data_IF_367803989496
#
_entry.id   IF_367803989496
#
_cell.length_a   1.000
_cell.length_b   1.000
_cell.length_c   1.000
_cell.angle_alpha   90.00
_cell.angle_beta   90.00
_cell.angle_gamma   90.00
#
_symmetry.space_group_name_H-M   'P 1'
#
loop_
_entity.id
_entity.type
_entity.pdbx_description
1 polymer ?
#
# COMPACT_ATOMS: atom_id res chain seq x y z
N UNK A 1 -0.56 9.25 18.17
CA UNK A 1 0.89 9.60 18.08
C UNK A 1 0.65 11.26 18.89
N UNK A 2 0.02 12.09 18.20
CA UNK A 2 0.18 13.44 19.18
C UNK A 2 -0.36 14.28 20.27
N UNK A 3 -1.15 12.90 20.42
CA UNK A 3 -2.33 12.82 22.02
C UNK A 3 -0.94 12.45 22.30
N UNK A 4 -0.72 11.40 22.49
CA UNK A 4 0.06 10.62 22.97
C UNK A 4 1.68 11.81 23.45
N UNK A 5 1.65 11.86 22.79
CA UNK A 5 3.11 13.70 22.89
C UNK A 5 2.60 14.86 23.75
N UNK A 6 1.58 15.04 23.21
CA UNK A 6 1.15 16.07 24.34
C UNK A 6 0.58 15.70 25.62
N UNK A 7 -0.21 14.30 26.12
CA UNK A 7 -0.20 14.03 27.48
C UNK A 7 1.23 13.54 27.88
N UNK A 8 2.52 13.39 27.28
CA UNK A 8 3.81 12.82 28.19
C UNK A 8 4.18 14.48 28.49
N UNK A 9 4.25 15.53 27.41
CA UNK A 9 5.04 16.44 27.64
C UNK A 9 4.70 17.87 28.15
N UNK A 10 3.13 17.72 27.76
CA UNK A 10 2.54 19.19 28.26
C UNK A 10 2.21 18.83 29.72
N UNK A 11 1.00 17.68 30.08
CA UNK A 11 0.26 17.40 30.89
C UNK A 11 1.49 16.21 31.89
N UNK A 12 2.63 15.43 31.82
CA UNK A 12 3.26 15.09 32.75
C UNK A 12 4.63 15.34 32.66
N UNK A 13 4.68 16.12 32.04
CA UNK A 13 6.82 16.86 31.91
C UNK A 13 7.57 16.31 31.14
N UNK A 14 7.23 15.16 30.80
CA UNK A 14 8.24 14.36 30.74
C UNK A 14 8.71 14.28 29.38
N UNK A 15 9.33 15.40 29.21
CA UNK A 15 10.17 15.94 27.60
C UNK A 15 11.28 15.37 27.32
N UNK A 16 11.42 14.34 28.28
CA UNK A 16 12.81 13.43 28.05
C UNK A 16 12.88 12.31 26.72
N UNK A 17 11.57 11.87 27.09
CA UNK A 17 11.04 10.49 26.61
C UNK A 17 10.52 11.34 24.88
N UNK A 18 11.18 10.54 24.20
CA UNK A 18 10.88 10.85 22.68
C UNK A 18 9.99 10.07 21.93
N UNK A 19 9.02 10.43 21.30
CA UNK A 19 8.06 9.65 20.54
C UNK A 19 7.80 9.91 19.42
N UNK A 20 7.88 9.11 18.34
CA UNK A 20 8.20 8.72 17.11
C UNK A 20 6.40 7.23 17.04
N UNK A 21 6.39 7.80 15.54
CA UNK A 21 5.37 6.78 15.53
C UNK A 21 5.67 5.43 13.91
N UNK A 22 4.91 4.58 13.79
CA UNK A 22 5.35 3.72 12.75
C UNK A 22 3.79 3.27 12.47
N UNK A 23 3.43 3.62 10.62
CA UNK A 23 2.33 3.33 10.39
C UNK A 23 2.42 2.43 9.22
N UNK A 24 1.59 1.15 9.94
CA UNK A 24 1.87 0.03 8.66
C UNK A 24 0.40 -0.44 8.25
N UNK A 25 0.47 0.01 7.22
CA UNK A 25 -1.00 -0.32 6.36
C UNK A 25 -2.14 0.33 6.24
N UNK A 26 -1.73 1.48 7.10
CA UNK A 26 -2.93 2.79 7.29
C UNK A 26 -3.03 3.44 6.62
N UNK A 27 -2.55 3.45 5.78
CA UNK A 27 -2.33 4.71 4.49
C UNK A 27 -3.26 4.67 3.35
N UNK A 28 -4.79 5.14 3.28
CA UNK A 28 -5.83 4.73 2.45
C UNK A 28 -6.29 6.50 1.59
N UNK A 29 -6.74 5.82 0.67
CA UNK A 29 -7.24 6.80 -0.47
C UNK A 29 -9.04 6.92 -0.26
N UNK A 30 -9.59 7.96 -0.41
CA UNK A 30 -10.64 8.48 0.13
C UNK A 30 -11.28 8.86 -1.75
N UNK A 31 -10.99 7.84 -2.89
CA UNK A 31 -11.74 7.32 -3.84
C UNK A 31 -12.81 6.85 -3.91
N UNK A 32 -13.08 6.88 -5.42
CA UNK A 32 -14.38 5.91 -5.79
C UNK A 32 -14.10 4.85 -5.93
N UNK A 33 -14.88 3.97 -5.40
CA UNK A 33 -14.73 2.61 -5.94
C UNK A 33 -14.88 1.74 -7.31
N UNK A 34 -14.65 1.02 -7.72
CA UNK A 34 -14.45 0.00 -9.08
C UNK A 34 -15.71 -0.02 -9.44
N UNK A 35 -16.93 -0.76 -8.63
CA UNK A 35 -18.26 -0.95 -8.72
C UNK A 35 -19.03 0.05 -7.25
N UNK A 36 -20.08 0.58 -7.83
CA UNK A 36 -20.93 1.22 -6.73
C UNK A 36 -22.02 -0.08 -6.56
N UNK A 37 -22.16 -0.97 -5.84
CA UNK A 37 -22.92 -1.84 -5.32
C UNK A 37 -24.27 -0.96 -4.28
N UNK A 38 -24.74 -0.86 -4.66
CA UNK A 38 -26.66 -0.15 -3.85
C UNK A 38 -26.59 -0.59 -3.00
N UNK A 39 -26.29 -1.57 -2.56
CA UNK A 39 -26.09 -2.09 -1.36
C UNK A 39 -24.95 -2.36 -0.17
N UNK A 40 -23.70 -1.68 -0.73
CA UNK A 40 -22.74 -1.75 -0.38
C UNK A 40 -22.25 -0.32 0.12
N UNK A 41 -21.63 -0.37 1.95
CA UNK A 41 -21.74 1.03 2.04
C UNK A 41 -19.90 1.65 1.47
N UNK A 42 -20.34 2.72 0.44
CA UNK A 42 -18.89 2.71 0.32
C UNK A 42 -18.07 3.57 0.98
N UNK A 43 -16.48 3.06 1.14
CA UNK A 43 -15.74 3.06 2.62
C UNK A 43 -15.69 4.47 3.09
N UNK A 44 -15.83 5.38 2.04
CA UNK A 44 -15.85 7.08 2.20
C UNK A 44 -17.10 7.17 3.79
N UNK A 45 -18.43 6.51 3.39
CA UNK A 45 -19.43 6.70 4.23
C UNK A 45 -19.16 5.97 4.94
N UNK A 46 -18.26 4.96 5.26
CA UNK A 46 -18.26 4.03 6.96
C UNK A 46 -17.17 4.71 7.73
N UNK A 47 -16.63 5.61 6.92
CA UNK A 47 -15.76 6.40 8.19
C UNK A 47 -16.37 7.83 8.82
N UNK A 48 -17.29 8.19 7.62
CA UNK A 48 -18.08 9.38 8.03
C UNK A 48 -18.83 8.77 8.81
N UNK A 49 -19.68 7.69 9.01
CA UNK A 49 -20.98 6.90 9.84
C UNK A 49 -20.00 6.39 10.80
N UNK A 50 -18.86 5.85 10.76
CA UNK A 50 -18.15 5.69 11.58
C UNK A 50 -17.65 6.56 12.81
N UNK A 51 -17.20 7.45 12.96
CA UNK A 51 -17.03 8.65 13.48
C UNK A 51 -17.87 9.36 14.11
N UNK A 52 -19.14 9.33 13.80
CA UNK A 52 -20.23 9.74 14.51
C UNK A 52 -20.54 8.89 15.27
N UNK A 53 -21.08 7.27 15.24
CA UNK A 53 -21.05 5.92 15.84
C UNK A 53 -19.94 5.76 17.26
N UNK A 54 -18.74 6.26 16.63
CA UNK A 54 -17.83 6.09 17.75
C UNK A 54 -17.25 7.23 18.72
N UNK A 55 -18.40 7.81 18.12
CA UNK A 55 -18.23 9.30 18.63
C UNK A 55 -16.03 9.65 18.96
N UNK A 56 -16.02 9.60 17.60
CA UNK A 56 -13.94 9.44 17.21
C UNK A 56 -13.68 10.60 17.58
N UNK A 57 -12.54 10.76 18.25
CA UNK A 57 -12.22 11.70 17.85
C UNK A 57 -10.47 12.13 16.94
N UNK A 58 -10.39 13.71 16.33
CA UNK A 58 -9.26 13.52 15.59
C UNK A 58 -8.93 14.50 15.94
N UNK A 59 -7.25 14.76 15.51
CA UNK A 59 -6.75 15.81 15.91
C UNK A 59 -6.79 17.27 15.74
N UNK A 60 -6.73 18.18 16.80
CA UNK A 60 -7.52 19.35 16.55
C UNK A 60 -6.45 20.35 15.01
N UNK A 61 -5.50 19.82 15.12
CA UNK A 61 -4.77 20.65 14.15
C UNK A 61 -4.87 19.97 12.39
N UNK A 62 -6.07 18.52 12.75
CA UNK A 62 -5.97 18.04 11.37
C UNK A 62 -7.28 18.82 11.25
N UNK A 63 -8.98 18.68 11.97
CA UNK A 63 -9.77 19.07 12.40
C UNK A 63 -9.93 20.63 11.86
N UNK A 64 -8.94 21.72 11.99
CA UNK A 64 -9.19 23.03 11.64
C UNK A 64 -9.25 23.29 10.01
N UNK A 65 -8.32 22.07 9.51
CA UNK A 65 -8.39 22.00 7.74
C UNK A 65 -9.94 21.76 7.30
N UNK A 66 -10.32 20.98 8.31
CA UNK A 66 -11.45 19.91 8.04
C UNK A 66 -12.59 20.27 9.29
N UNK A 67 -12.81 21.59 9.01
CA UNK A 67 -13.63 21.98 10.30
C UNK A 67 -15.62 21.40 10.31
N UNK A 68 -16.05 20.84 8.92
CA UNK A 68 -17.08 20.29 9.17
C UNK A 68 -17.00 18.89 8.27
N UNK A 69 -15.93 18.32 8.28
CA UNK A 69 -15.82 17.05 7.64
C UNK A 69 -14.53 16.53 7.83
N UNK A 70 -14.54 16.44 9.30
CA UNK A 70 -13.12 16.26 10.60
C UNK A 70 -12.91 14.37 9.63
N UNK A 71 -13.76 13.58 9.56
CA UNK A 71 -13.68 12.31 8.86
C UNK A 71 -12.04 12.12 8.12
N UNK A 72 -12.20 13.45 7.35
CA UNK A 72 -11.01 13.84 6.58
C UNK A 72 -9.74 13.04 6.99
N UNK A 73 -9.57 13.84 8.31
CA UNK A 73 -8.65 13.27 9.42
C UNK A 73 -8.08 11.78 9.37
N UNK A 74 -8.77 10.68 8.87
CA UNK A 74 -8.31 9.28 8.87
C UNK A 74 -7.62 8.78 7.76
N UNK A 75 -7.51 9.75 6.42
CA UNK A 75 -6.85 9.43 5.48
C UNK A 75 -5.27 10.11 6.06
N UNK A 76 -4.47 9.28 5.62
CA UNK A 76 -3.17 9.43 6.10
C UNK A 76 -2.76 10.85 5.80
N UNK A 77 -2.43 11.14 4.01
CA UNK A 77 -2.09 12.26 3.45
C UNK A 77 -2.89 13.46 3.40
N UNK A 78 -4.16 13.52 4.35
CA UNK A 78 -4.69 14.47 4.94
C UNK A 78 -4.49 15.32 5.79
N UNK A 79 -4.22 13.64 7.04
CA UNK A 79 -3.38 14.16 8.25
C UNK A 79 -2.06 14.52 8.46
N UNK A 80 -1.49 13.56 7.67
CA UNK A 80 -0.04 14.18 7.62
C UNK A 80 0.76 15.41 8.09
N UNK A 81 0.56 15.83 7.23
CA UNK A 81 1.11 17.59 7.37
C UNK A 81 0.22 18.29 8.17
N UNK A 82 -0.09 18.28 9.61
CA UNK A 82 -0.46 18.61 10.47
C UNK A 82 -0.29 17.76 11.52
N UNK A 83 1.09 16.67 11.74
CA UNK A 83 1.43 16.26 12.65
C UNK A 83 2.83 16.39 12.85
N UNK A 84 3.16 16.93 14.58
CA UNK A 84 4.43 17.41 15.31
C UNK A 84 5.03 16.02 15.22
N UNK A 85 4.77 14.85 15.59
CA UNK A 85 5.84 14.04 15.68
C UNK A 85 6.20 12.85 15.06
N UNK A 86 7.28 12.54 14.36
CA UNK A 86 7.75 11.62 13.28
C UNK A 86 7.12 10.75 13.00
N UNK A 87 6.74 10.50 11.84
CA UNK A 87 6.11 9.26 11.29
C UNK A 87 6.87 8.65 10.17
N UNK A 88 6.76 6.92 10.53
CA UNK A 88 7.54 6.13 9.53
C UNK A 88 6.30 5.67 8.93
N UNK A 89 6.19 5.91 7.28
CA UNK A 89 5.00 5.33 6.90
C UNK A 89 5.55 3.98 5.81
N UNK A 90 4.94 2.85 6.19
CA UNK A 90 4.81 1.56 5.74
C UNK A 90 3.96 1.64 5.12
N UNK A 91 3.89 1.19 3.57
CA UNK A 91 2.74 0.88 2.30
C UNK A 91 3.06 0.10 1.93
N UNK A 92 2.41 -0.52 1.44
CA UNK A 92 1.79 -1.74 0.02
C UNK A 92 1.33 -0.85 -0.68
N UNK A 93 2.16 -0.33 -1.82
CA UNK A 93 1.08 0.73 -2.97
C UNK A 93 -0.13 -0.48 -3.80
N UNK A 94 -0.03 -1.86 -3.27
CA UNK A 94 -1.80 -2.52 -3.82
C UNK A 94 -1.83 -3.28 -2.84
N UNK A 95 -2.45 -2.03 -2.09
CA UNK A 95 -3.02 -2.78 -0.26
C UNK A 95 -4.31 -3.59 -0.38
N UNK A 96 -4.24 -4.97 -0.07
CA UNK A 96 -5.51 -5.77 -0.49
C UNK A 96 -6.89 -5.26 0.05
N UNK A 97 -6.52 -4.13 1.40
CA UNK A 97 -7.81 -3.46 2.65
C UNK A 97 -7.81 -2.52 1.52
N UNK A 98 -7.05 -1.59 0.60
CA UNK A 98 -7.80 -0.52 -0.44
C UNK A 98 -8.51 -1.22 -1.91
N UNK A 99 -8.33 -1.95 -1.95
CA UNK A 99 -8.46 -2.50 -2.92
C UNK A 99 -10.05 -3.52 -2.67
N UNK A 100 -9.96 -4.05 -1.57
CA UNK A 100 -11.37 -4.62 -0.69
C UNK A 100 -12.64 -3.26 -0.55
N UNK A 101 -11.71 -2.53 -0.35
CA UNK A 101 -12.55 -0.87 0.01
C UNK A 101 -13.13 -0.33 -1.20
N UNK A 102 -12.16 -0.46 -2.09
CA UNK A 102 -12.71 0.00 -3.93
C UNK A 102 -13.70 -1.20 -4.64
N UNK A 103 -13.55 -2.04 -3.92
CA UNK A 103 -14.80 -3.39 -3.95
C UNK A 103 -14.10 -3.93 -5.70
N UNK A 104 -13.06 -3.57 -5.29
CA UNK A 104 -12.29 -4.48 -6.50
C UNK A 104 -11.39 -5.88 -6.05
N UNK A 105 -11.66 -6.97 -6.39
CA UNK A 105 -11.19 -8.34 -5.73
C UNK A 105 -9.89 -8.01 -6.84
N UNK A 106 -9.27 -9.54 -6.29
CA UNK A 106 -8.00 -10.24 -7.30
C UNK A 106 -8.54 -10.06 -8.57
N UNK A 107 -8.05 -9.18 -9.60
CA UNK A 107 -8.90 -8.72 -10.70
C UNK A 107 -8.39 -9.72 -11.70
N UNK A 108 -9.65 -9.82 -12.53
CA UNK A 108 -9.78 -11.06 -13.37
C UNK A 108 -9.90 -10.51 -15.12
N UNK A 109 -9.96 -9.09 -14.97
CA UNK A 109 -10.61 -8.23 -16.25
C UNK A 109 -9.26 -7.14 -16.28
N UNK A 110 -9.27 -6.82 -17.70
CA UNK A 110 -8.41 -5.73 -18.19
C UNK A 110 -8.85 -4.47 -17.34
N UNK A 111 -10.04 -4.47 -17.29
CA UNK A 111 -10.60 -2.99 -16.64
C UNK A 111 -10.23 -3.04 -15.29
N UNK A 112 -10.24 -4.22 -14.41
CA UNK A 112 -9.91 -4.18 -12.78
C UNK A 112 -8.02 -3.94 -13.19
N UNK A 113 -7.87 -4.67 -13.54
CA UNK A 113 -6.17 -4.15 -13.57
C UNK A 113 -6.03 -2.73 -14.17
N UNK A 114 -6.31 -1.73 -14.84
CA UNK A 114 -6.37 -0.39 -15.13
C UNK A 114 -6.81 0.69 -14.24
N UNK A 115 -7.80 -0.09 -13.30
CA UNK A 115 -8.36 0.35 -11.85
C UNK A 115 -6.96 0.29 -10.84
N UNK A 116 -6.59 -1.07 -10.59
CA UNK A 116 -5.46 -1.13 -9.89
C UNK A 116 -4.35 -0.59 -9.77
N UNK A 117 -3.60 -0.09 -11.19
CA UNK A 117 -2.58 0.38 -11.67
C UNK A 117 -2.79 1.63 -11.49
N UNK A 118 -4.10 2.32 -11.62
CA UNK A 118 -4.34 3.89 -11.17
C UNK A 118 -4.43 4.32 -9.63
N UNK A 119 -4.70 2.86 -9.14
CA UNK A 119 -4.24 3.02 -7.71
C UNK A 119 -3.50 3.12 -6.89
N UNK A 120 -2.42 2.45 -7.35
CA UNK A 120 -1.06 2.35 -7.35
C UNK A 120 -0.13 3.71 -7.34
N UNK A 121 -0.79 3.96 -8.57
CA UNK A 121 -0.15 5.53 -9.21
C UNK A 121 -0.55 6.62 -7.94
N UNK A 122 -2.35 6.82 -7.77
CA UNK A 122 -2.77 7.37 -7.02
C UNK A 122 -2.18 7.39 -5.15
N UNK A 123 -1.60 6.12 -5.07
CA UNK A 123 -0.81 6.34 -3.75
C UNK A 123 0.52 6.60 -3.62
N UNK A 124 1.03 6.05 -4.68
CA UNK A 124 2.59 6.87 -5.06
C UNK A 124 2.41 8.22 -5.10
N UNK A 125 1.58 8.95 -5.56
CA UNK A 125 1.44 10.66 -5.53
C UNK A 125 0.96 10.97 -4.60
N UNK A 126 0.26 10.43 -3.61
CA UNK A 126 -0.33 10.79 -2.15
C UNK A 126 0.88 10.87 -1.50
N UNK A 127 1.92 10.41 -1.15
CA UNK A 127 3.42 10.46 -0.49
C UNK A 127 4.43 11.66 -0.56
N UNK A 128 3.72 12.32 -2.04
CA UNK A 128 4.60 13.49 -1.97
C UNK A 128 5.49 13.98 -0.95
N UNK A 129 4.90 14.77 0.50
CA UNK A 129 5.33 14.87 1.30
C UNK A 129 6.29 13.86 2.47
N UNK A 130 5.60 13.30 2.05
CA UNK A 130 6.32 11.71 3.41
C UNK A 130 7.46 11.66 3.06
N UNK A 131 8.47 12.07 4.23
CA UNK A 131 10.23 12.00 4.90
C UNK A 131 10.51 10.83 5.22
N UNK A 132 9.67 10.08 5.48
CA UNK A 132 10.33 9.02 6.36
C UNK A 132 9.27 7.61 5.35
N UNK A 133 9.82 6.79 4.92
CA UNK A 133 8.35 5.72 3.79
C UNK A 133 9.31 5.05 3.63
N UNK A 134 8.20 3.31 3.45
CA UNK A 134 8.71 2.27 2.48
C UNK A 134 7.82 1.87 2.23
N UNK A 135 7.28 2.01 0.79
CA UNK A 135 6.27 1.86 -0.02
C UNK A 135 6.65 0.47 -1.52
N UNK A 136 6.62 -0.90 -1.37
CA UNK A 136 6.95 -1.69 -1.96
C UNK A 136 5.66 -1.88 -2.66
N UNK A 137 6.04 -2.34 -4.32
CA UNK A 137 5.14 -2.48 -5.22
C UNK A 137 4.66 -3.87 -5.40
N UNK A 138 3.90 -4.42 -4.18
CA UNK A 138 3.35 -5.54 -3.69
C UNK A 138 1.91 -5.57 -3.33
N UNK A 139 1.21 -6.78 -3.72
CA UNK A 139 -0.48 -7.09 -3.70
C UNK A 139 -0.46 -7.63 -2.24
N UNK A 140 -0.59 -6.90 -1.31
CA UNK A 140 -0.73 -7.87 0.75
C UNK A 140 -1.17 -6.99 1.24
N UNK A 141 -1.63 -7.21 2.63
CA UNK A 141 -1.62 -6.32 3.65
C UNK A 141 -1.08 -6.35 4.68
N UNK A 142 -0.73 -5.56 5.74
CA UNK A 142 -0.02 -5.45 7.08
C UNK A 142 1.65 -5.98 6.58
N UNK A 143 2.81 -5.79 7.53
CA UNK A 143 3.89 -6.01 7.17
C UNK A 143 4.63 -6.41 8.62
N UNK A 144 4.62 -6.12 9.86
CA UNK A 144 5.32 -5.78 11.00
C UNK A 144 4.44 -7.05 11.83
N UNK A 145 3.57 -7.35 11.48
CA UNK A 145 3.30 -8.65 12.24
C UNK A 145 3.43 -10.22 11.57
N UNK A 146 4.07 -10.08 10.67
CA UNK A 146 4.47 -10.76 9.80
C UNK A 146 5.69 -11.60 10.14
N UNK A 147 5.92 -13.09 10.03
CA UNK A 147 7.40 -13.05 10.31
C UNK A 147 8.43 -13.13 9.22
N UNK A 148 8.05 -12.66 8.17
CA UNK A 148 8.93 -12.95 6.90
C UNK A 148 9.25 -10.88 6.53
N UNK A 149 8.86 -10.25 7.55
CA UNK A 149 8.80 -8.49 7.05
C UNK A 149 10.03 -8.39 7.03
N UNK A 150 10.92 -9.20 7.40
CA UNK A 150 12.43 -8.81 6.99
C UNK A 150 12.69 -9.09 5.57
N UNK A 151 12.20 -9.91 5.04
CA UNK A 151 12.56 -9.74 3.74
C UNK A 151 12.22 -8.91 2.45
N UNK A 152 11.26 -8.10 3.02
CA UNK A 152 10.72 -7.16 2.30
C UNK A 152 12.24 -5.90 2.07
N UNK A 153 12.23 -5.95 0.86
CA UNK A 153 13.22 -4.66 0.08
C UNK A 153 13.24 -3.94 -0.97
N UNK A 154 13.25 -2.56 -0.65
CA UNK A 154 13.54 -1.83 -1.76
C UNK A 154 14.80 -1.48 -2.59
N UNK A 155 15.42 -1.74 -3.27
CA UNK A 155 16.87 -0.62 -3.86
C UNK A 155 17.63 -2.07 -2.97
N UNK A 156 17.77 -3.00 -2.18
CA UNK A 156 18.57 -3.87 -1.54
C UNK A 156 17.96 -2.76 0.02
N UNK A 157 17.96 -2.15 0.35
CA UNK A 157 17.18 -2.14 1.46
C UNK A 157 16.12 -2.58 1.89
N UNK A 158 16.38 -3.38 3.18
CA UNK A 158 15.14 -3.74 3.83
C UNK A 158 14.29 -3.33 4.56
N UNK A 159 13.10 -3.67 5.01
CA UNK A 159 11.87 -2.54 5.85
C UNK A 159 12.95 -2.72 7.46
N UNK A 160 13.90 -3.61 7.86
CA UNK A 160 14.71 -3.77 9.32
C UNK A 160 15.24 -2.45 9.46
N UNK A 161 16.35 -2.14 7.98
CA UNK A 161 17.04 -1.60 7.83
C UNK A 161 16.49 -0.25 7.72
N UNK A 162 16.11 0.34 6.81
CA UNK A 162 14.74 1.41 6.96
C UNK A 162 14.18 2.00 8.00
N UNK A 163 13.80 1.38 9.01
CA UNK A 163 13.43 1.41 10.60
C UNK A 163 14.40 1.92 11.09
N UNK A 164 16.12 1.00 11.42
CA UNK A 164 17.03 1.27 11.93
C UNK A 164 17.98 3.23 11.48
N UNK A 165 16.92 3.59 10.73
CA UNK A 165 17.97 4.40 10.04
C UNK A 165 18.51 5.53 11.03
N UNK A 166 20.17 6.04 10.73
CA UNK A 166 20.69 6.81 11.84
C UNK A 166 19.92 8.21 11.56
N UNK A 167 20.19 8.65 12.49
CA UNK A 167 19.34 10.29 13.89
C UNK A 167 18.18 10.60 13.45
N UNK A 168 17.93 11.09 11.98
CA UNK A 168 17.06 11.47 11.52
C UNK A 168 15.82 10.76 10.60
N UNK A 169 16.31 9.25 10.56
CA UNK A 169 15.15 8.62 10.04
C UNK A 169 14.41 9.11 8.92
N UNK A 170 15.03 10.07 7.75
CA UNK A 170 14.52 10.39 6.58
C UNK A 170 14.74 9.08 5.59
N UNK A 171 14.80 8.31 5.33
CA UNK A 171 14.42 7.17 4.11
C UNK A 171 13.30 6.66 3.61
N UNK A 172 13.04 7.31 2.44
CA UNK A 172 11.93 7.30 1.86
C UNK A 172 12.40 6.59 0.24
N UNK A 173 11.98 5.14 0.72
CA UNK A 173 12.03 4.61 -0.30
C UNK A 173 10.38 3.77 -0.51
N UNK A 174 10.38 4.10 -2.14
CA UNK A 174 9.07 3.75 -2.73
C UNK A 174 9.40 3.43 -4.02
N UNK A 175 9.06 2.40 -4.61
CA UNK A 175 8.95 1.51 -5.47
C UNK A 175 8.83 2.23 -6.81
N UNK A 176 9.68 2.04 -8.04
CA UNK A 176 9.83 2.42 -9.26
C UNK A 176 8.60 1.99 -10.34
N UNK A 177 8.70 0.57 -10.29
CA UNK A 177 7.71 -0.29 -11.09
C UNK A 177 6.08 0.09 -11.01
N UNK A 178 5.54 0.37 -12.10
CA UNK A 178 4.60 0.69 -12.05
C UNK A 178 3.12 -0.62 -11.66
N UNK A 179 3.89 -2.11 -11.83
CA UNK A 179 3.44 -3.00 -12.29
C UNK A 179 3.07 -3.78 -10.73
N UNK A 180 2.14 -4.29 -9.98
CA UNK A 180 1.78 -4.65 -8.83
C UNK A 180 2.64 -6.12 -8.94
N UNK A 181 3.42 -6.88 -7.83
CA UNK A 181 4.06 -7.83 -7.78
C UNK A 181 5.54 -7.86 -8.57
N UNK A 182 6.10 -6.48 -8.88
CA UNK A 182 6.73 -6.89 -9.43
C UNK A 182 8.42 -6.17 -8.84
N UNK A 183 8.22 -6.61 -7.36
CA UNK A 183 9.40 -6.29 -6.72
C UNK A 183 10.03 -7.59 -6.22
N UNK A 184 11.08 -8.12 -6.59
CA UNK A 184 11.45 -9.38 -5.94
C UNK A 184 10.95 -10.42 -4.76
N UNK A 185 11.09 -9.17 -3.45
CA UNK A 185 10.70 -9.60 -2.46
C UNK A 185 9.14 -9.24 -1.87
N UNK A 186 8.30 -9.29 -2.76
CA UNK A 186 7.30 -9.65 -2.64
C UNK A 186 6.85 -10.86 -1.61
N UNK A 187 5.64 -10.77 -0.95
CA UNK A 187 5.16 -12.12 -0.04
C UNK A 187 4.51 -12.77 -1.58
N UNK A 188 4.56 -14.09 -1.63
CA UNK A 188 4.26 -14.98 -2.30
C UNK A 188 2.12 -14.89 -2.21
N UNK A 189 1.97 -14.42 -3.27
CA UNK A 189 0.43 -15.22 -3.44
C UNK A 189 -0.42 -16.14 -2.96
N UNK A 190 -1.18 -15.93 -2.63
CA UNK A 190 -2.04 -17.27 -2.08
C UNK A 190 -3.54 -17.67 -3.05
N UNK A 191 -4.02 -18.44 -2.89
CA UNK A 191 -5.45 -18.62 -4.78
C UNK A 191 -6.22 -18.47 -3.38
N UNK A 192 -7.17 -17.81 -3.42
CA UNK A 192 -8.45 -17.56 -2.70
C UNK A 192 -8.96 -18.33 -2.54
N UNK A 193 -9.29 -19.67 -2.99
CA UNK A 193 -9.73 -20.43 -3.13
C UNK A 193 -9.74 -21.73 -2.17
N UNK A 194 -8.06 -21.93 -3.00
CA UNK A 194 -7.58 -23.53 -2.66
C UNK A 194 -6.11 -22.99 -1.46
N UNK A 195 -6.23 -21.54 -0.71
CA UNK A 195 -4.64 -21.25 -0.30
C UNK A 195 -3.34 -21.67 -0.52
N UNK A 196 -3.07 -22.24 -2.17
CA UNK A 196 -2.06 -22.94 -2.23
C UNK A 196 -1.07 -21.33 -3.00
N UNK A 197 0.19 -21.56 -2.95
CA UNK A 197 0.68 -20.42 -3.60
C UNK A 197 0.73 -20.14 -4.98
N UNK A 198 0.37 -19.29 -5.53
CA UNK A 198 0.04 -19.61 -6.60
C UNK A 198 1.94 -19.09 -7.84
N UNK A 199 1.92 -19.18 -8.38
CA UNK A 199 3.33 -19.07 -9.18
C UNK A 199 2.70 -17.68 -10.61
N UNK A 200 3.93 -17.55 -10.65
CA UNK A 200 4.14 -15.63 -11.32
C UNK A 200 2.85 -16.23 -12.63
N UNK A 201 3.16 -17.27 -13.68
CA UNK A 201 2.40 -17.21 -14.67
C UNK A 201 0.86 -17.59 -14.48
N UNK A 202 0.53 -17.98 -13.14
CA UNK A 202 -0.80 -18.13 -12.61
C UNK A 202 -1.49 -17.11 -12.24
N UNK A 203 -0.22 -15.91 -11.51
CA UNK A 203 -0.56 -14.69 -11.68
C UNK A 203 -0.73 -14.02 -12.97
N UNK A 204 0.43 -14.09 -13.98
CA UNK A 204 -0.21 -13.26 -15.73
C UNK A 204 -1.29 -13.88 -16.09
N UNK A 205 -1.97 -15.12 -15.80
CA UNK A 205 -3.22 -15.75 -16.32
C UNK A 205 -4.59 -15.22 -15.55
N UNK A 206 -4.12 -15.08 -13.94
CA UNK A 206 -5.08 -14.53 -13.26
C UNK A 206 -5.34 -12.81 -14.06
N UNK A 207 -4.55 -12.11 -14.49
CA UNK A 207 -4.65 -10.68 -15.04
C UNK A 207 -5.58 -10.75 -15.93
N UNK A 208 -6.02 -11.82 -16.91
CA UNK A 208 -6.58 -11.53 -17.80
C UNK A 208 -5.31 -11.63 -19.20
N UNK A 209 -4.63 -12.14 -18.83
CA UNK A 209 -3.51 -12.06 -19.88
C UNK A 209 -3.56 -13.54 -21.00
N UNK A 210 -4.01 -13.48 -21.71
CA UNK A 210 -3.56 -14.42 -23.06
C UNK A 210 -2.17 -14.96 -23.08
N UNK A 211 -1.98 -16.16 -22.14
CA UNK A 211 -0.35 -16.34 -22.14
C UNK A 211 0.12 -16.40 -23.90
N UNK A 212 -1.02 -16.60 -25.03
CA UNK A 212 -0.28 -16.57 -26.01
C UNK A 212 -0.39 -15.66 -26.64
N UNK A 213 -0.61 -14.85 -26.54
CA UNK A 213 -0.77 -13.07 -26.80
C UNK A 213 0.59 -12.84 -26.40
N UNK A 214 1.03 -13.08 -24.73
CA UNK A 214 2.34 -12.40 -24.14
C UNK A 214 3.40 -13.12 -24.89
N UNK A 215 3.46 -14.51 -25.19
CA UNK A 215 4.57 -15.07 -25.84
C UNK A 215 4.69 -14.32 -26.91
N UNK A 216 3.54 -14.32 -27.83
CA UNK A 216 3.81 -13.36 -29.09
C UNK A 216 4.28 -12.38 -29.36
N UNK A 217 4.04 -11.16 -27.86
CA UNK A 217 4.63 -10.04 -27.99
C UNK A 217 6.08 -10.47 -27.53
N UNK A 218 6.65 -10.95 -26.85
CA UNK A 218 7.84 -11.39 -26.39
C UNK A 218 8.88 -12.52 -27.00
N UNK A 219 8.21 -12.34 -28.33
CA UNK A 219 8.63 -13.39 -29.48
C UNK A 219 9.47 -14.49 -29.30
N UNK A 220 8.66 -15.36 -28.36
CA UNK A 220 8.93 -16.40 -27.92
C UNK A 220 8.09 -17.52 -27.64
N UNK A 221 8.33 -19.02 -27.73
CA UNK A 221 7.54 -19.94 -27.46
C UNK A 221 6.50 -20.08 -26.38
N UNK A 222 5.07 -20.55 -26.47
CA UNK A 222 4.61 -20.75 -25.28
C UNK A 222 5.06 -21.57 -24.28
N UNK A 223 5.79 -23.06 -24.87
CA UNK A 223 6.25 -23.55 -24.00
C UNK A 223 7.48 -23.45 -23.30
N UNK A 224 8.05 -22.21 -24.21
CA UNK A 224 9.51 -21.40 -23.27
C UNK A 224 9.32 -20.92 -21.97
N UNK A 225 7.64 -19.93 -22.60
CA UNK A 225 6.75 -18.69 -21.90
C UNK A 225 6.54 -19.89 -20.42
N UNK A 226 5.90 -20.84 -20.48
CA UNK A 226 5.05 -21.82 -19.51
C UNK A 226 5.78 -22.23 -18.76
N UNK A 227 7.50 -22.33 -18.90
CA UNK A 227 9.16 -23.11 -18.31
C UNK A 227 9.54 -22.38 -17.68
N UNK A 228 9.96 -21.11 -17.76
CA UNK A 228 10.45 -19.97 -17.48
C UNK A 228 10.00 -19.22 -16.17
N UNK A 229 11.24 -19.59 -15.22
CA UNK A 229 11.07 -18.90 -14.11
C UNK A 229 10.83 -18.09 -13.64
N UNK A 230 10.66 -17.15 -12.11
CA UNK A 230 9.72 -16.02 -11.65
C UNK A 230 10.83 -14.82 -12.20
N UNK A 231 12.05 -14.95 -12.19
CA UNK A 231 13.04 -13.67 -12.35
C UNK A 231 12.95 -13.66 -14.02
N UNK A 232 13.25 -14.64 -14.83
CA UNK A 232 12.82 -14.58 -16.38
C UNK A 232 12.11 -13.72 -16.79
N UNK A 233 11.08 -14.42 -16.27
CA UNK A 233 9.78 -13.54 -16.84
C UNK A 233 9.62 -12.07 -16.58
N UNK A 234 9.53 -11.63 -15.07
CA UNK A 234 9.78 -10.46 -14.43
C UNK A 234 10.76 -8.97 -15.14
N UNK A 235 12.12 -10.12 -15.51
CA UNK A 235 12.91 -9.13 -16.46
C UNK A 235 12.22 -8.53 -18.07
N UNK A 236 11.60 -9.67 -18.40
CA UNK A 236 11.31 -9.47 -19.88
C UNK A 236 9.96 -8.39 -20.12
N UNK A 237 8.68 -8.93 -18.38
CA UNK A 237 7.83 -7.72 -18.84
C UNK A 237 8.77 -6.19 -18.28
N UNK A 238 9.44 -6.19 -17.56
CA UNK A 238 9.94 -4.96 -17.00
C UNK A 238 11.14 -4.66 -17.66
N UNK A 239 11.36 -4.74 -18.48
CA UNK A 239 12.48 -4.57 -19.55
C UNK A 239 11.70 -3.80 -21.02
N UNK A 240 10.60 -3.83 -21.13
CA UNK A 240 9.76 -3.91 -22.48
C UNK A 240 8.75 -2.06 -22.05
N UNK A 241 8.94 -2.17 -20.68
CA UNK A 241 8.41 -0.58 -19.70
C UNK A 241 9.29 0.86 -20.06
N UNK A 242 9.99 0.67 -20.86
CA UNK A 242 11.25 1.78 -21.19
C UNK A 242 10.92 2.57 -22.80
#
# INVERSE_FOLDING_TARGET
MDHVKALLHDTFGLRQIEIRGVSDSGWFLDRAPYTVDSHSLAPLDAVRKGLVLWQGRVSSRCQQNFPDEPWRCYFGYRSYPTLTAPLFVFQWLFDEAQMTADNVGAPVTKQQWDYIHKMGDSLRHSFHNVTALFAPSCISHTVLTKKDWQGVKINEVSLPQALQGEETCQQRLVERCSWPQCNHSCPKLHNPFTGEEMDFIELLKSFGLDMMSVANALGIDIHTLNNMDHEELLNLLTQQAN
#
